data_IF_121537404820
#
_entry.id   IF_121537404820
#
_cell.length_a   1.000
_cell.length_b   1.000
_cell.length_c   1.000
_cell.angle_alpha   90.00
_cell.angle_beta   90.00
_cell.angle_gamma   90.00
#
_symmetry.space_group_name_H-M   'P 1'
#
loop_
_entity.id
_entity.type
_entity.pdbx_description
1 polymer ?
#
# COMPACT_ATOMS: atom_id res chain seq x y z
N UNK A 1 -45.14 -6.41 41.29
CA UNK A 1 -45.64 -6.61 39.45
C UNK A 1 -44.39 -5.90 38.35
N UNK A 2 -43.19 -6.00 38.25
CA UNK A 2 -42.69 -5.72 37.35
C UNK A 2 -42.16 -6.30 36.18
N UNK A 3 -42.01 -5.73 34.66
CA UNK A 3 -41.88 -6.28 33.45
C UNK A 3 -40.51 -6.71 33.17
N UNK A 4 -40.59 -8.23 32.98
CA UNK A 4 -39.78 -9.19 32.43
C UNK A 4 -39.08 -8.60 31.05
N UNK A 5 -37.79 -8.37 31.13
CA UNK A 5 -37.27 -8.06 29.82
C UNK A 5 -36.57 -9.35 29.36
N UNK A 6 -37.06 -9.69 28.21
CA UNK A 6 -36.72 -10.71 26.76
C UNK A 6 -35.63 -10.41 26.13
N UNK A 7 -34.29 -10.99 26.21
CA UNK A 7 -33.53 -10.97 25.17
C UNK A 7 -33.95 -10.82 23.64
N UNK A 8 -33.36 -10.08 23.19
CA UNK A 8 -33.36 -10.29 21.57
C UNK A 8 -32.25 -10.71 21.03
N UNK A 9 -32.19 -11.46 20.59
CA UNK A 9 -30.80 -12.36 20.11
C UNK A 9 -31.17 -11.62 18.17
N UNK A 10 -30.13 -10.52 17.80
CA UNK A 10 -29.99 -10.11 17.18
C UNK A 10 -28.66 -11.07 15.73
N UNK A 11 -29.34 -12.10 14.79
CA UNK A 11 -28.66 -12.80 14.23
C UNK A 11 -27.68 -11.65 13.05
N UNK A 12 -26.60 -12.02 12.87
CA UNK A 12 -25.54 -10.80 11.98
C UNK A 12 -25.72 -11.97 10.79
N UNK A 13 -26.00 -11.86 9.94
CA UNK A 13 -25.93 -12.54 8.46
C UNK A 13 -24.29 -11.44 7.52
N UNK A 14 -23.43 -12.00 7.97
CA UNK A 14 -22.14 -11.34 7.28
C UNK A 14 -22.15 -12.11 5.80
N UNK A 15 -22.86 -11.09 4.77
CA UNK A 15 -22.47 -11.24 3.32
C UNK A 15 -21.09 -11.14 3.03
N UNK A 16 -20.31 -12.11 2.48
CA UNK A 16 -19.10 -12.48 1.93
C UNK A 16 -19.00 -12.00 0.18
N UNK A 17 -18.36 -11.32 0.13
CA UNK A 17 -18.26 -10.65 -1.27
C UNK A 17 -17.46 -11.38 -2.16
N UNK A 18 -17.62 -11.47 -3.55
CA UNK A 18 -17.48 -12.15 -4.78
C UNK A 18 -16.00 -12.75 -4.50
N UNK A 19 -15.48 -13.45 -4.46
CA UNK A 19 -14.05 -14.15 -5.47
C UNK A 19 -13.31 -13.91 -6.28
N UNK A 20 -13.87 -13.31 -7.80
CA UNK A 20 -13.73 -12.80 -8.40
C UNK A 20 -12.76 -11.73 -9.23
N UNK A 21 -12.18 -11.08 -8.27
CA UNK A 21 -11.16 -10.03 -8.10
C UNK A 21 -10.11 -10.80 -8.12
N UNK A 22 -9.31 -11.70 -7.61
CA UNK A 22 -8.24 -12.58 -7.30
C UNK A 22 -7.42 -13.16 -7.96
N UNK A 23 -7.91 -13.35 -9.46
CA UNK A 23 -7.59 -14.33 -10.26
C UNK A 23 -6.26 -13.37 -11.07
N UNK A 24 -6.44 -11.64 -11.43
CA UNK A 24 -5.57 -10.73 -11.77
C UNK A 24 -4.35 -10.59 -11.55
N UNK A 25 -4.31 -11.15 -10.16
CA UNK A 25 -2.73 -10.44 -9.41
C UNK A 25 -1.67 -11.78 -9.19
N UNK A 26 -2.56 -13.10 -9.30
CA UNK A 26 -1.57 -14.39 -8.84
C UNK A 26 -0.97 -14.86 -9.68
N UNK A 27 -0.60 -14.13 -11.00
CA UNK A 27 0.29 -14.45 -12.05
C UNK A 27 1.62 -13.69 -12.22
N UNK A 28 1.65 -12.65 -11.37
CA UNK A 28 3.03 -11.81 -10.97
C UNK A 28 3.78 -12.47 -10.50
N UNK A 29 3.83 -13.39 -9.06
CA UNK A 29 4.40 -13.85 -7.78
C UNK A 29 5.37 -14.68 -7.84
N UNK A 30 5.35 -15.93 -9.17
CA UNK A 30 6.25 -16.67 -9.15
C UNK A 30 7.80 -16.53 -9.93
N UNK A 31 7.54 -15.37 -10.09
CA UNK A 31 9.01 -15.44 -10.86
C UNK A 31 10.28 -14.60 -9.93
N UNK A 32 10.13 -14.45 -9.02
CA UNK A 32 11.42 -13.70 -8.31
C UNK A 32 11.51 -14.17 -6.57
N UNK A 33 11.61 -15.86 -6.53
CA UNK A 33 12.16 -16.52 -5.41
C UNK A 33 11.96 -17.95 -5.83
N UNK A 34 13.40 -17.71 -6.67
CA UNK A 34 14.61 -18.94 -6.78
C UNK A 34 16.02 -18.82 -6.85
N UNK A 35 16.47 -19.06 -6.39
CA UNK A 35 18.43 -19.31 -5.77
C UNK A 35 19.03 -18.68 -4.49
N UNK A 36 19.55 -19.63 -3.73
CA UNK A 36 20.95 -19.29 -2.96
C UNK A 36 20.69 -19.16 -1.25
N UNK A 37 20.03 -20.21 -0.70
CA UNK A 37 20.06 -20.32 0.79
C UNK A 37 21.12 -21.64 0.86
N UNK A 38 22.31 -21.70 0.71
CA UNK A 38 23.23 -22.59 1.50
C UNK A 38 23.55 -23.15 2.54
N UNK A 39 23.90 -24.57 2.52
CA UNK A 39 23.78 -25.27 3.71
C UNK A 39 24.65 -24.77 4.71
N UNK A 40 24.17 -24.40 5.79
CA UNK A 40 24.40 -24.55 7.07
C UNK A 40 24.17 -25.56 8.14
N UNK A 41 25.46 -26.86 8.43
CA UNK A 41 25.02 -27.30 9.52
C UNK A 41 24.32 -27.40 10.56
N UNK A 42 23.32 -27.61 11.45
CA UNK A 42 23.01 -28.21 12.50
C UNK A 42 22.76 -29.36 12.89
N UNK A 43 23.36 -29.66 14.06
CA UNK A 43 22.87 -31.34 14.56
C UNK A 43 21.58 -31.76 14.80
N UNK A 44 21.02 -32.95 14.87
CA UNK A 44 20.14 -33.47 15.46
C UNK A 44 19.62 -33.58 16.45
N UNK A 45 18.75 -32.23 16.44
CA UNK A 45 17.75 -32.21 17.70
C UNK A 45 16.64 -33.64 18.14
N UNK A 46 16.61 -34.36 18.83
CA UNK A 46 15.99 -35.60 19.48
C UNK A 46 14.20 -34.70 18.75
N UNK A 47 13.75 -35.54 18.35
CA UNK A 47 12.22 -35.13 17.82
C UNK A 47 11.39 -36.13 19.38
N UNK A 48 10.21 -35.96 19.93
CA UNK A 48 9.34 -36.54 20.74
C UNK A 48 8.50 -37.68 19.38
N UNK A 49 8.12 -39.10 19.86
CA UNK A 49 7.30 -39.70 18.54
C UNK A 49 5.72 -38.69 18.84
N UNK A 50 5.29 -38.30 17.99
CA UNK A 50 4.29 -37.75 17.38
C UNK A 50 3.31 -39.22 17.28
N UNK A 51 2.67 -39.49 17.90
CA UNK A 51 1.61 -40.95 17.81
C UNK A 51 0.74 -39.94 16.41
N UNK A 52 1.02 -40.12 15.53
CA UNK A 52 -0.38 -39.83 14.40
C UNK A 52 -1.79 -41.36 14.55
N UNK A 53 -2.47 -40.73 15.73
CA UNK A 53 -3.70 -41.45 15.06
C UNK A 53 -4.30 -41.00 13.80
N UNK A 54 -4.48 -42.04 12.74
CA UNK A 54 -5.39 -41.95 12.02
C UNK A 54 -6.57 -41.91 12.00
N UNK A 55 -7.13 -40.80 11.72
CA UNK A 55 -8.61 -40.86 11.88
C UNK A 55 -8.82 -41.29 10.34
N UNK A 56 -9.53 -42.44 10.21
CA UNK A 56 -10.16 -42.62 8.52
C UNK A 56 -11.44 -41.72 8.24
N UNK A 57 -10.81 -41.18 7.49
CA UNK A 57 -12.43 -40.16 6.72
C UNK A 57 -12.79 -40.91 5.98
N UNK A 58 -13.84 -41.94 6.38
CA UNK A 58 -14.91 -42.82 5.68
C UNK A 58 -16.30 -41.19 5.28
N UNK A 59 -16.40 -40.68 4.97
CA UNK A 59 -17.47 -39.85 4.85
C UNK A 59 -17.47 -38.68 3.71
N UNK A 60 -16.44 -38.66 2.68
CA UNK A 60 -16.38 -37.91 1.54
C UNK A 60 -16.59 -38.53 0.62
N UNK A 61 -17.60 -39.80 0.29
CA UNK A 61 -17.86 -40.10 -0.84
C UNK A 61 -19.56 -39.99 -1.17
N UNK A 62 -20.68 -39.27 -0.87
CA UNK A 62 -21.97 -38.98 -0.28
C UNK A 62 -22.55 -37.65 -1.16
N UNK A 63 -21.30 -36.37 -0.95
CA UNK A 63 -21.66 -35.45 -1.56
C UNK A 63 -22.00 -34.91 -3.03
N UNK A 64 -21.33 -35.97 -4.24
CA UNK A 64 -20.90 -35.72 -5.44
C UNK A 64 -22.57 -35.94 -6.41
N UNK A 65 -23.44 -36.69 -5.81
CA UNK A 65 -24.44 -37.10 -6.64
C UNK A 65 -25.71 -36.21 -6.99
N UNK A 66 -25.93 -35.54 -6.42
CA UNK A 66 -27.03 -34.21 -6.43
C UNK A 66 -26.89 -32.97 -7.43
N UNK A 67 -26.08 -32.89 -8.29
CA UNK A 67 -26.01 -32.41 -9.38
C UNK A 67 -26.88 -32.63 -10.21
N UNK A 68 -28.21 -31.92 -10.47
CA UNK A 68 -29.27 -32.35 -11.29
C UNK A 68 -28.58 -32.21 -12.93
N UNK A 69 -28.92 -32.22 -13.68
CA UNK A 69 -29.05 -32.64 -15.15
C UNK A 69 -28.59 -31.26 -15.86
N UNK A 70 -29.92 -30.44 -15.18
CA UNK A 70 -30.17 -29.39 -15.78
C UNK A 70 -29.03 -28.17 -14.55
N UNK A 71 -28.88 -28.28 -14.00
CA UNK A 71 -27.62 -27.43 -13.44
C UNK A 71 -26.49 -27.69 -14.31
N UNK A 72 -26.04 -28.73 -14.77
CA UNK A 72 -24.83 -29.07 -15.23
C UNK A 72 -25.35 -28.59 -16.83
N UNK A 73 -26.47 -28.67 -17.16
CA UNK A 73 -26.34 -28.30 -18.43
C UNK A 73 -26.47 -26.37 -18.46
N UNK A 74 -26.86 -25.98 -17.58
CA UNK A 74 -26.75 -24.23 -16.94
C UNK A 74 -25.40 -23.69 -16.61
N UNK A 75 -24.73 -25.02 -16.29
CA UNK A 75 -23.27 -24.49 -15.80
C UNK A 75 -22.49 -24.62 -17.15
N UNK A 76 -22.68 -25.59 -18.37
CA UNK A 76 -22.23 -25.44 -19.48
C UNK A 76 -22.59 -23.88 -20.27
N UNK A 77 -23.67 -24.21 -20.27
CA UNK A 77 -24.33 -22.99 -21.06
C UNK A 77 -23.45 -21.45 -20.46
N UNK A 78 -23.44 -21.30 -19.40
CA UNK A 78 -22.51 -19.69 -18.71
C UNK A 78 -21.15 -20.15 -19.11
N UNK A 79 -20.13 -21.41 -19.22
CA UNK A 79 -18.81 -21.53 -19.62
C UNK A 79 -18.70 -21.25 -21.42
N UNK A 80 -19.77 -21.65 -21.98
CA UNK A 80 -19.98 -21.25 -23.58
C UNK A 80 -19.67 -19.56 -23.81
N UNK A 81 -20.59 -18.96 -23.07
CA UNK A 81 -20.71 -17.43 -22.54
C UNK A 81 -19.69 -16.80 -22.41
N UNK A 82 -19.03 -17.04 -21.33
CA UNK A 82 -17.83 -16.15 -20.90
C UNK A 82 -16.53 -16.76 -22.01
N UNK A 83 -16.61 -18.28 -22.50
CA UNK A 83 -16.02 -18.32 -23.70
C UNK A 83 -15.42 -16.62 -24.60
N UNK A 84 -17.39 -16.69 -25.30
CA UNK A 84 -17.38 -15.67 -26.21
C UNK A 84 -17.33 -14.04 -25.77
N UNK A 85 -17.57 -14.30 -24.67
CA UNK A 85 -16.73 -12.72 -23.94
C UNK A 85 -15.26 -12.43 -24.21
N UNK A 86 -14.75 -13.83 -23.67
CA UNK A 86 -13.49 -13.97 -24.13
C UNK A 86 -12.65 -13.21 -25.23
N UNK A 87 -13.07 -14.54 -26.19
CA UNK A 87 -13.10 -14.24 -27.41
C UNK A 87 -13.03 -12.72 -28.29
N UNK A 88 -14.21 -12.13 -27.83
CA UNK A 88 -14.85 -11.02 -28.33
C UNK A 88 -13.79 -9.54 -27.63
N UNK A 89 -13.21 -9.75 -26.61
CA UNK A 89 -12.16 -9.19 -25.94
C UNK A 89 -10.69 -9.33 -26.50
N UNK A 90 -10.61 -10.66 -26.82
CA UNK A 90 -9.38 -10.59 -27.95
C UNK A 90 -9.48 -9.89 -29.10
N UNK A 91 -10.40 -10.11 -29.94
CA UNK A 91 -10.63 -9.56 -30.78
C UNK A 91 -10.73 -7.91 -30.81
N UNK A 92 -11.13 -7.39 -30.16
CA UNK A 92 -10.96 -5.88 -29.44
C UNK A 92 -9.48 -5.38 -29.66
N UNK A 93 -8.83 -6.06 -28.62
CA UNK A 93 -7.61 -5.86 -28.30
C UNK A 93 -6.77 -5.97 -29.70
N UNK A 94 -6.93 -6.76 -30.61
CA UNK A 94 -6.30 -6.83 -31.72
C UNK A 94 -6.40 -5.39 -32.79
N UNK A 95 -7.40 -5.17 -32.58
CA UNK A 95 -7.94 -4.46 -33.89
C UNK A 95 -7.16 -2.64 -33.29
N UNK A 96 -7.24 -2.68 -31.57
CA UNK A 96 -6.94 -1.36 -31.25
C UNK A 96 -4.80 -1.49 -31.73
N UNK A 97 -4.24 -2.34 -31.68
CA UNK A 97 -2.90 -2.77 -31.84
C UNK A 97 -2.36 -1.95 -33.16
N UNK A 98 -3.24 -2.51 -34.08
CA UNK A 98 -3.01 -1.76 -35.50
C UNK A 98 -3.41 -0.39 -35.83
N UNK A 99 -3.86 0.69 -34.96
CA UNK A 99 -4.29 1.90 -35.19
C UNK A 99 -3.25 2.83 -34.14
N UNK A 100 -2.35 2.03 -33.79
CA UNK A 100 -1.21 2.74 -33.10
C UNK A 100 0.06 2.77 -33.78
N UNK A 101 0.40 2.12 -34.91
CA UNK A 101 1.27 1.83 -35.44
C UNK A 101 1.19 2.87 -36.77
N UNK A 102 0.05 3.12 -37.37
CA UNK A 102 0.25 3.81 -38.30
C UNK A 102 0.44 5.54 -38.20
N UNK A 103 0.16 5.95 -36.95
CA UNK A 103 0.01 7.65 -36.23
C UNK A 103 1.63 7.86 -36.04
N UNK A 104 2.64 6.80 -36.34
CA UNK A 104 3.87 7.38 -35.93
C UNK A 104 5.46 7.89 -36.70
N UNK A 105 4.54 7.54 -38.10
CA UNK A 105 5.58 8.08 -39.14
C UNK A 105 5.51 9.03 -39.82
N UNK A 106 4.82 9.74 -39.47
CA UNK A 106 4.55 11.19 -40.30
C UNK A 106 5.02 12.70 -39.61
N UNK A 107 5.65 12.32 -38.22
CA UNK A 107 6.13 13.60 -37.49
C UNK A 107 7.85 13.65 -38.16
N UNK A 108 8.92 13.27 -38.70
CA UNK A 108 9.96 13.29 -38.82
C UNK A 108 10.18 13.99 -40.49
N UNK A 109 10.18 15.20 -39.60
CA UNK A 109 10.81 16.46 -40.62
C UNK A 109 10.59 17.73 -40.21
N UNK A 110 11.36 18.07 -39.11
CA UNK A 110 11.52 19.79 -39.54
C UNK A 110 12.89 20.19 -37.98
N UNK A 111 13.71 19.32 -37.97
CA UNK A 111 15.44 20.05 -36.82
C UNK A 111 15.86 20.77 -38.45
N UNK A 112 15.61 22.42 -37.37
CA UNK A 112 16.58 23.47 -37.71
C UNK A 112 18.07 22.97 -37.59
N UNK A 113 19.18 23.52 -38.53
CA UNK A 113 20.18 22.91 -38.10
C UNK A 113 20.76 24.48 -37.74
N UNK A 114 21.03 24.47 -36.05
CA UNK A 114 22.35 26.03 -35.54
C UNK A 114 23.11 25.75 -35.75
N UNK A 115 23.73 26.83 -36.26
CA UNK A 115 25.43 26.53 -36.99
C UNK A 115 26.49 27.51 -35.72
N UNK A 116 27.94 27.12 -35.33
CA UNK A 116 28.31 27.38 -34.69
C UNK A 116 29.03 27.21 -33.23
N UNK A 117 29.60 26.12 -33.36
CA UNK A 117 30.50 26.19 -31.83
C UNK A 117 31.89 25.64 -32.44
N UNK A 118 32.62 26.62 -32.43
CA UNK A 118 34.22 26.46 -32.85
C UNK A 118 34.87 25.64 -31.65
N UNK A 119 35.55 24.73 -32.33
CA UNK A 119 36.91 23.86 -32.22
C UNK A 119 37.76 25.17 -30.97
N UNK A 120 37.74 24.10 -29.86
CA UNK A 120 39.06 24.82 -29.00
C UNK A 120 39.90 23.46 -28.76
N UNK A 121 40.85 22.91 -29.73
CA UNK A 121 42.02 22.35 -29.31
C UNK A 121 43.21 23.03 -28.29
N UNK A 122 42.87 22.18 -27.34
CA UNK A 122 44.45 22.38 -26.93
C UNK A 122 44.81 20.94 -25.50
N UNK A 123 46.22 20.62 -26.04
CA UNK A 123 47.55 20.27 -25.38
C UNK A 123 46.74 18.70 -24.61
N UNK A 124 47.57 18.03 -24.92
CA UNK A 124 47.68 16.42 -24.14
C UNK A 124 48.54 16.44 -23.04
N UNK A 125 48.57 15.80 -22.11
CA UNK A 125 49.51 15.06 -21.19
C UNK A 125 49.20 14.03 -21.47
N UNK A 126 49.86 13.17 -21.74
CA UNK A 126 50.01 11.18 -21.74
C UNK A 126 50.00 11.09 -19.84
N UNK A 127 49.35 11.08 -19.28
CA UNK A 127 49.51 10.40 -17.58
C UNK A 127 49.20 9.26 -17.90
N UNK A 128 49.86 8.38 -17.49
CA UNK A 128 50.33 6.95 -17.58
C UNK A 128 49.01 6.52 -16.62
N UNK A 129 48.41 5.65 -17.44
CA UNK A 129 47.51 4.39 -17.39
C UNK A 129 47.97 3.36 -15.91
N UNK A 130 47.77 3.66 -14.62
CA UNK A 130 47.83 2.48 -14.01
C UNK A 130 46.84 2.12 -13.60
N UNK A 131 47.11 0.65 -14.53
CA UNK A 131 46.04 -0.28 -14.72
C UNK A 131 45.04 -0.46 -13.01
N UNK A 132 44.42 0.02 -13.12
CA UNK A 132 43.11 0.29 -11.68
C UNK A 132 42.14 -0.96 -12.39
N UNK A 133 42.41 -2.12 -11.23
CA UNK A 133 41.61 -3.38 -10.94
C UNK A 133 40.13 -2.62 -11.59
N UNK A 134 39.29 -3.13 -12.19
CA UNK A 134 38.01 -2.99 -12.72
C UNK A 134 37.39 -2.44 -10.86
N UNK A 135 36.73 -1.81 -10.56
CA UNK A 135 35.81 -1.19 -9.81
C UNK A 135 35.00 -2.14 -10.38
N UNK A 136 34.24 -3.06 -9.80
CA UNK A 136 32.85 -3.65 -10.23
C UNK A 136 32.06 -3.02 -9.72
N UNK A 137 31.00 -1.84 -10.23
CA UNK A 137 30.40 -0.99 -9.72
C UNK A 137 29.68 -1.90 -9.02
N UNK A 138 29.77 -1.25 -7.66
CA UNK A 138 28.22 -1.63 -6.87
C UNK A 138 27.31 -1.74 -6.80
N UNK A 139 26.22 -2.28 -6.62
CA UNK A 139 25.19 -2.49 -7.25
C UNK A 139 24.21 -1.16 -7.13
N UNK A 140 23.86 -0.22 -8.64
CA UNK A 140 23.62 0.94 -8.46
C UNK A 140 21.98 0.74 -8.23
N UNK A 141 21.99 1.24 -6.67
CA UNK A 141 20.54 1.24 -6.21
C UNK A 141 19.66 2.25 -6.88
N UNK A 142 18.86 1.58 -7.18
CA UNK A 142 17.56 2.42 -8.40
C UNK A 142 17.26 2.89 -7.54
N UNK A 143 16.81 4.36 -7.54
CA UNK A 143 16.53 5.70 -6.76
C UNK A 143 14.85 4.63 -6.18
N UNK A 144 15.05 4.81 -4.87
CA UNK A 144 13.14 4.45 -4.53
C UNK A 144 12.47 5.29 -4.91
N UNK A 145 11.58 4.73 -5.80
CA UNK A 145 10.41 5.66 -6.53
C UNK A 145 9.33 5.72 -5.31
N UNK A 146 8.63 6.98 -5.20
CA UNK A 146 7.05 7.14 -4.31
C UNK A 146 6.57 5.69 -4.94
N UNK A 147 6.28 5.24 -5.99
CA UNK A 147 5.04 4.71 -6.50
C UNK A 147 5.80 2.97 -5.89
N UNK A 148 6.98 2.09 -5.79
CA UNK A 148 7.43 0.88 -5.14
C UNK A 148 7.03 1.26 -3.98
N UNK A 149 7.43 2.52 -2.54
CA UNK A 149 6.94 2.32 -1.64
C UNK A 149 5.81 2.07 -1.46
N UNK A 150 4.47 2.59 -2.31
CA UNK A 150 3.09 2.72 -2.00
C UNK A 150 2.56 1.23 -2.52
N UNK A 151 3.38 0.72 -3.39
CA UNK A 151 2.88 -0.82 -4.06
C UNK A 151 3.26 -1.82 -2.93
N UNK A 152 4.52 -1.72 -2.42
CA UNK A 152 5.07 -2.35 -1.02
C UNK A 152 3.98 -2.57 0.00
N UNK A 153 3.86 -1.26 0.44
CA UNK A 153 2.55 -0.88 1.73
C UNK A 153 1.10 -1.78 1.24
N UNK A 154 0.77 -1.43 -0.19
CA UNK A 154 -0.24 -2.54 -0.65
C UNK A 154 0.12 -4.12 -0.28
N UNK A 155 1.16 -4.72 -0.82
CA UNK A 155 0.95 -6.20 -1.11
C UNK A 155 1.04 -6.00 0.62
N UNK A 156 2.25 -5.29 1.45
CA UNK A 156 2.63 -5.77 3.00
C UNK A 156 1.21 -5.85 3.25
N UNK A 157 0.48 -4.85 3.73
CA UNK A 157 -0.58 -5.06 4.14
C UNK A 157 -1.67 -5.72 3.55
N UNK A 158 -2.05 -6.39 2.25
CA UNK A 158 -2.98 -7.45 2.08
C UNK A 158 -2.41 -8.86 1.91
N UNK A 159 -1.13 -9.11 2.22
CA UNK A 159 -0.76 -10.13 3.19
C UNK A 159 -0.88 -10.57 4.72
N UNK A 160 -1.16 -9.02 5.63
CA UNK A 160 -1.29 -9.43 6.75
C UNK A 160 -2.93 -9.66 7.04
N UNK A 161 -3.27 -8.95 6.35
CA UNK A 161 -4.90 -9.05 5.88
C UNK A 161 -5.40 -10.87 5.71
N UNK A 162 -4.65 -11.66 5.01
CA UNK A 162 -4.99 -12.83 4.75
C UNK A 162 -4.30 -13.82 5.66
N UNK A 163 -3.56 -13.02 6.87
CA UNK A 163 -2.81 -14.22 8.09
C UNK A 163 -4.07 -13.87 9.30
N UNK A 164 -4.64 -14.81 9.22
CA UNK A 164 -5.36 -15.38 11.04
C UNK A 164 -4.78 -14.68 11.71
N UNK A 165 -3.32 -15.58 11.99
CA UNK A 165 -2.45 -15.02 13.82
C UNK A 165 -2.31 -13.96 13.39
N UNK A 166 -1.55 -13.03 12.16
CA UNK A 166 -2.05 -11.39 12.81
C UNK A 166 -3.18 -10.93 13.04
N UNK A 167 -4.27 -11.17 12.27
CA UNK A 167 -5.48 -10.56 12.67
C UNK A 167 -5.99 -10.89 13.89
N UNK A 168 -5.68 -12.19 14.69
CA UNK A 168 -5.83 -12.25 15.87
C UNK A 168 -4.73 -11.32 17.09
N UNK A 169 -3.55 -11.38 16.65
CA UNK A 169 -2.67 -10.45 17.15
C UNK A 169 -3.20 -8.92 17.05
N UNK A 170 -3.86 -8.43 16.04
CA UNK A 170 -4.14 -7.16 15.94
C UNK A 170 -5.40 -6.76 16.96
N UNK A 171 -6.68 -7.39 16.88
CA UNK A 171 -7.45 -8.07 17.58
C UNK A 171 -7.55 -7.47 19.20
N UNK A 172 -6.09 -7.81 19.93
CA UNK A 172 -5.11 -8.22 21.31
C UNK A 172 -4.54 -6.71 21.43
N UNK A 173 -4.29 -6.32 20.26
CA UNK A 173 -3.39 -5.50 20.10
C UNK A 173 -3.42 -3.67 20.97
N UNK A 174 -2.99 -3.34 21.79
CA UNK A 174 -3.34 -2.12 22.39
C UNK A 174 -2.17 -1.66 22.93
N UNK A 175 -2.21 -0.04 22.96
CA UNK A 175 -1.23 0.82 23.25
C UNK A 175 -1.51 2.03 24.45
N UNK A 176 -0.30 1.61 25.77
CA UNK A 176 -0.73 2.65 26.95
C UNK A 176 -0.72 4.00 26.42
N UNK A 177 -2.52 4.64 27.24
CA UNK A 177 -2.50 5.86 27.00
C UNK A 177 -3.21 6.43 25.58
N UNK A 178 -3.72 5.37 24.90
CA UNK A 178 -4.99 5.44 24.04
C UNK A 178 -6.00 4.80 24.38
N UNK A 179 -7.07 5.32 24.42
CA UNK A 179 -8.74 5.15 24.75
C UNK A 179 -8.92 3.82 23.77
N UNK A 180 -9.27 3.05 24.80
CA UNK A 180 -10.27 1.60 24.29
C UNK A 180 -10.76 1.88 22.77
N UNK A 181 -11.54 2.68 22.70
CA UNK A 181 -12.55 3.12 22.24
C UNK A 181 -11.85 3.50 20.31
N UNK A 182 -11.02 4.19 20.82
CA UNK A 182 -10.16 5.06 19.89
C UNK A 182 -9.03 3.50 19.08
N UNK A 183 -8.65 2.98 20.01
CA UNK A 183 -8.27 1.74 19.78
C UNK A 183 -8.80 0.83 18.88
N UNK A 184 -9.81 0.63 19.55
CA UNK A 184 -10.64 -0.48 18.70
C UNK A 184 -11.33 0.59 17.20
N UNK A 185 -11.22 1.33 16.80
CA UNK A 185 -11.30 2.14 15.41
C UNK A 185 -9.80 2.24 15.06
N UNK A 186 -8.40 2.06 15.54
CA UNK A 186 -7.79 1.58 15.06
C UNK A 186 -7.91 -0.33 14.56
N UNK A 187 -7.71 -1.08 15.16
CA UNK A 187 -8.29 -2.23 15.05
C UNK A 187 -8.76 -2.84 13.52
N UNK A 188 -9.92 -2.23 13.62
CA UNK A 188 -10.69 -2.45 12.85
C UNK A 188 -10.32 -2.03 11.74
N UNK A 189 -9.93 -0.38 11.53
CA UNK A 189 -9.35 0.09 10.33
C UNK A 189 -8.11 -0.46 9.60
N UNK A 190 -6.98 -1.23 10.70
CA UNK A 190 -5.89 -1.97 10.17
C UNK A 190 -6.52 -3.60 9.85
N UNK A 191 -7.64 -3.84 10.00
CA UNK A 191 -7.98 -5.33 9.35
C UNK A 191 -9.05 -5.06 8.09
N UNK A 192 -9.93 -3.74 8.09
CA UNK A 192 -10.94 -4.15 7.53
C UNK A 192 -10.99 -2.67 6.69
N UNK A 193 -9.89 -1.69 6.61
CA UNK A 193 -9.81 -0.15 6.81
C UNK A 193 -9.74 -0.38 4.69
N UNK A 194 -9.73 0.79 4.18
CA UNK A 194 -9.11 1.17 2.22
C UNK A 194 -7.57 0.53 2.46
N UNK A 195 -7.19 0.01 1.29
CA UNK A 195 -5.69 -0.31 1.37
C UNK A 195 -4.88 1.30 0.96
N UNK A 196 -5.01 1.93 0.19
CA UNK A 196 -4.73 3.01 -0.07
C UNK A 196 -4.01 3.93 0.81
N UNK A 197 -2.71 3.90 0.58
CA UNK A 197 -1.62 4.25 1.58
C UNK A 197 -1.96 5.76 2.50
N UNK A 198 -2.35 6.61 1.80
CA UNK A 198 -2.47 8.04 1.89
C UNK A 198 -3.52 8.04 2.66
N UNK A 199 -4.12 7.61 2.17
CA UNK A 199 -5.94 7.84 2.99
C UNK A 199 -5.95 7.19 4.32
N UNK A 200 -5.31 5.25 3.99
CA UNK A 200 -5.05 4.49 5.53
C UNK A 200 -4.01 5.56 6.87
N UNK A 201 -3.37 5.64 6.18
CA UNK A 201 -2.26 6.52 7.10
C UNK A 201 -2.99 8.16 8.01
N UNK A 202 -4.04 8.94 6.75
CA UNK A 202 -4.61 10.04 7.13
C UNK A 202 -6.00 9.51 8.47
N UNK A 203 -6.17 8.10 8.13
CA UNK A 203 -7.83 8.02 9.17
C UNK A 203 -6.81 7.44 10.31
N UNK A 204 -5.82 6.50 10.25
CA UNK A 204 -5.05 6.42 11.76
C UNK A 204 -4.95 7.45 12.33
N UNK A 205 -3.86 8.65 11.55
CA UNK A 205 -3.85 9.64 12.03
C UNK A 205 -4.59 10.46 12.93
N UNK A 206 -6.57 10.61 12.27
CA UNK A 206 -7.34 10.96 12.87
C UNK A 206 -7.86 10.21 13.94
N UNK A 207 -8.28 9.37 13.95
CA UNK A 207 -8.60 8.45 15.33
C UNK A 207 -7.62 8.79 16.03
N UNK A 208 -6.04 8.77 16.45
CA UNK A 208 -5.37 8.94 16.99
C UNK A 208 -4.97 10.25 17.67
N UNK A 209 -5.01 11.44 16.93
CA UNK A 209 -4.74 12.86 17.38
C UNK A 209 -6.18 13.69 17.54
N UNK A 210 -6.98 13.44 16.57
CA UNK A 210 -7.90 14.12 15.99
C UNK A 210 -7.86 15.42 15.65
N UNK A 211 -8.84 15.31 14.51
CA UNK A 211 -8.96 16.52 13.94
C UNK A 211 -8.27 18.18 14.31
N UNK A 212 -8.55 18.41 15.52
CA UNK A 212 -8.30 19.75 15.89
C UNK A 212 -7.03 19.84 16.23
N UNK A 213 -5.99 18.97 16.86
CA UNK A 213 -4.87 18.54 16.51
C UNK A 213 -3.92 18.40 15.35
N UNK A 214 -4.00 17.60 14.40
CA UNK A 214 -3.63 17.45 13.32
C UNK A 214 -3.61 18.97 12.43
N UNK A 215 -5.05 19.77 12.93
CA UNK A 215 -4.69 21.46 11.98
C UNK A 215 -3.22 22.22 12.27
N UNK A 216 -2.90 22.02 14.46
CA UNK A 216 -2.39 22.62 14.95
C UNK A 216 -0.95 22.35 14.69
N UNK A 217 -0.73 21.12 14.67
CA UNK A 217 0.56 20.01 15.00
C UNK A 217 1.04 20.05 13.57
N UNK A 218 2.40 19.69 13.37
CA UNK A 218 2.74 19.07 12.15
C UNK A 218 4.26 17.49 12.73
N UNK A 219 4.81 16.89 11.84
CA UNK A 219 5.39 15.99 12.01
C UNK A 219 7.20 16.34 11.24
N UNK A 220 7.59 16.72 12.07
CA UNK A 220 8.68 16.99 11.64
C UNK A 220 10.24 16.24 11.17
N UNK A 221 10.91 17.14 9.87
CA UNK A 221 11.88 16.51 9.40
C UNK A 221 12.88 16.56 10.56
N UNK A 222 13.57 15.60 11.02
CA UNK A 222 14.79 15.92 11.57
C UNK A 222 16.23 16.28 10.67
N UNK A 223 16.23 16.23 9.72
CA UNK A 223 17.15 16.80 8.88
C UNK A 223 17.11 18.94 8.25
N UNK A 224 14.86 18.71 8.11
CA UNK A 224 15.10 20.00 7.37
C UNK A 224 14.78 20.77 8.57
N UNK A 225 16.18 22.20 8.84
CA UNK A 225 16.00 23.18 9.87
C UNK A 225 14.72 24.33 9.06
N UNK A 226 13.92 24.41 9.94
CA UNK A 226 13.38 25.71 10.26
C UNK A 226 14.00 26.99 9.34
N UNK A 227 14.08 27.36 8.31
CA UNK A 227 14.63 28.51 7.71
C UNK A 227 12.88 29.81 7.98
N UNK A 228 13.12 30.50 8.57
CA UNK A 228 12.54 31.92 8.02
C UNK A 228 11.38 32.04 9.23
N UNK A 229 10.70 31.18 9.40
CA UNK A 229 9.27 31.27 9.84
C UNK A 229 9.04 31.97 11.61
N UNK A 230 8.20 33.79 11.54
CA UNK A 230 8.63 33.93 12.58
C UNK A 230 8.00 33.02 13.71
N UNK A 231 8.24 33.22 14.82
CA UNK A 231 8.27 32.24 16.23
C UNK A 231 6.61 32.22 16.15
N UNK A 232 5.67 33.17 16.22
CA UNK A 232 4.23 33.06 16.31
C UNK A 232 3.64 32.23 15.64
N UNK A 233 3.68 32.16 14.22
CA UNK A 233 2.94 31.47 13.80
C UNK A 233 3.59 29.86 13.32
N UNK A 234 4.65 29.49 14.12
CA UNK A 234 5.10 27.95 13.78
C UNK A 234 3.95 27.52 14.49
N UNK A 235 3.77 26.18 13.31
CA UNK A 235 2.56 25.17 13.87
C UNK A 235 3.57 24.25 15.22
N UNK A 236 2.50 23.77 16.00
CA UNK A 236 3.53 22.82 17.07
C UNK A 236 4.01 21.68 16.62
N UNK A 237 4.97 20.63 17.26
CA UNK A 237 5.27 19.81 16.68
C UNK A 237 4.53 18.48 17.42
N UNK A 238 4.38 17.01 17.04
CA UNK A 238 3.74 16.09 17.35
C UNK A 238 5.31 15.70 18.61
N UNK A 239 4.32 15.41 19.68
CA UNK A 239 5.81 15.07 20.97
C UNK A 239 6.30 13.41 20.36
N UNK A 240 7.48 13.15 20.76
CA UNK A 240 8.14 11.67 20.61
C UNK A 240 7.21 10.63 20.67
N UNK A 241 6.93 10.71 22.07
CA UNK A 241 6.14 9.73 22.21
C UNK A 241 4.93 9.51 21.84
N UNK A 242 4.43 10.54 20.27
CA UNK A 242 3.05 10.20 20.01
C UNK A 242 3.61 9.72 18.50
N UNK A 243 4.26 10.30 17.81
CA UNK A 243 5.16 9.32 16.76
C UNK A 243 5.46 8.70 16.65
N UNK A 244 6.14 7.68 17.92
CA UNK A 244 6.22 6.44 18.23
C UNK A 244 5.27 5.92 18.58
N UNK A 245 4.29 6.06 18.75
CA UNK A 245 3.05 5.26 18.99
C UNK A 245 2.28 5.36 17.19
N UNK A 246 2.23 6.04 16.63
CA UNK A 246 2.36 5.92 15.15
C UNK A 246 3.10 4.99 14.57
N UNK A 247 4.56 5.20 14.53
CA UNK A 247 4.99 4.25 14.26
C UNK A 247 4.91 2.64 14.40
N UNK A 248 5.01 2.37 16.00
CA UNK A 248 4.48 1.21 16.16
C UNK A 248 2.97 0.88 15.71
N UNK A 249 2.29 0.96 15.60
CA UNK A 249 0.74 1.35 15.37
C UNK A 249 1.33 0.60 13.32
N UNK A 250 2.14 1.32 12.86
CA UNK A 250 2.14 1.18 11.34
C UNK A 250 3.16 -0.37 10.79
N UNK A 251 4.25 0.06 11.90
CA UNK A 251 5.21 -0.78 12.11
C UNK A 251 4.44 -3.01 12.32
N UNK A 252 3.24 -2.37 12.73
CA UNK A 252 2.90 -3.86 12.47
C UNK A 252 1.96 -4.81 11.37
N UNK A 253 2.55 -3.38 9.88
CA UNK A 253 1.99 -3.93 8.66
C UNK A 253 3.71 -4.32 8.02
N UNK A 254 4.19 -3.76 8.34
CA UNK A 254 5.92 -3.69 7.35
C UNK A 254 6.90 -2.88 8.70
N UNK A 255 7.53 -3.53 9.27
CA UNK A 255 8.56 -2.69 9.61
C UNK A 255 9.79 -1.72 9.50
N UNK A 256 10.13 -2.55 8.88
CA UNK A 256 11.50 -2.05 7.62
C UNK A 256 10.61 -1.09 6.65
N UNK A 257 9.64 -0.84 6.12
CA UNK A 257 9.15 0.37 5.39
C UNK A 257 9.05 1.57 6.24
N UNK A 258 7.94 1.71 7.06
CA UNK A 258 8.28 2.60 8.23
C UNK A 258 9.52 2.66 9.20
N UNK A 259 10.61 1.73 9.23
CA UNK A 259 11.30 2.55 9.84
C UNK A 259 12.10 3.51 8.89
N UNK A 260 12.22 2.74 7.96
CA UNK A 260 12.83 3.44 6.59
C UNK A 260 12.71 5.10 6.51
N UNK A 261 13.72 6.22 6.74
CA UNK A 261 13.49 7.48 6.66
C UNK A 261 12.86 8.06 5.42
N UNK A 262 12.74 7.33 4.38
CA UNK A 262 11.95 7.75 2.86
C UNK A 262 10.35 7.00 2.99
N UNK A 263 10.35 5.87 3.43
CA UNK A 263 9.22 4.92 3.75
C UNK A 263 8.14 6.04 4.79
N UNK A 264 8.97 6.78 5.97
CA UNK A 264 8.92 7.48 6.92
C UNK A 264 7.86 8.98 6.30
N UNK A 265 8.81 9.30 5.56
CA UNK A 265 8.93 10.79 4.67
C UNK A 265 7.66 10.92 3.97
N UNK A 266 7.26 9.44 2.93
CA UNK A 266 6.81 9.66 2.06
C UNK A 266 5.20 9.12 2.24
N UNK A 267 5.05 8.33 3.36
CA UNK A 267 4.04 7.28 3.25
C UNK A 267 3.04 7.93 4.49
N UNK A 268 4.23 8.78 5.54
CA UNK A 268 2.81 8.88 6.84
C UNK A 268 3.88 10.93 6.93
N UNK A 269 5.04 11.01 6.74
CA UNK A 269 4.35 12.64 7.30
C UNK A 269 4.19 13.52 6.15
N UNK A 270 4.36 13.15 4.96
CA UNK A 270 3.69 14.04 3.83
C UNK A 270 2.20 13.73 3.76
N UNK A 271 1.67 12.89 3.90
CA UNK A 271 0.43 13.15 4.11
C UNK A 271 -0.64 13.49 5.17
N UNK A 272 0.33 13.20 6.49
CA UNK A 272 -0.14 13.61 7.73
C UNK A 272 -0.06 15.17 7.80
N UNK A 273 0.82 15.95 7.05
CA UNK A 273 0.80 17.29 7.46
C UNK A 273 0.36 18.07 6.11
N UNK A 274 -0.16 17.42 5.23
CA UNK A 274 -0.99 17.81 4.13
C UNK A 274 -2.54 17.41 4.58
N UNK A 275 -2.86 16.42 5.38
CA UNK A 275 -3.76 16.56 5.62
C UNK A 275 -4.15 17.55 6.64
N UNK A 276 -3.39 18.31 7.66
CA UNK A 276 -3.59 19.21 8.43
C UNK A 276 -3.58 20.52 7.76
N UNK A 277 -3.17 20.91 6.79
CA UNK A 277 -3.26 21.80 5.70
C UNK A 277 -4.57 21.65 4.94
N UNK A 278 -4.89 20.62 4.76
CA UNK A 278 -6.22 20.59 3.86
C UNK A 278 -7.46 21.00 5.33
N UNK A 279 -7.75 20.55 6.23
CA UNK A 279 -8.31 20.37 7.48
C UNK A 279 -8.47 22.19 7.85
N UNK A 280 -7.03 22.76 8.20
CA UNK A 280 -7.41 24.33 8.23
C UNK A 280 -7.67 25.26 7.03
N UNK A 281 -7.66 24.75 5.83
CA UNK A 281 -8.43 25.03 4.55
C UNK A 281 -9.43 24.91 4.35
N UNK A 282 -10.08 23.84 5.18
CA UNK A 282 -11.19 23.81 5.09
C UNK A 282 -11.92 22.73 3.87
N UNK A 283 -11.27 22.36 3.15
CA UNK A 283 -10.99 21.38 1.93
C UNK A 283 -11.82 20.17 2.42
N UNK A 284 -11.48 19.78 3.86
CA UNK A 284 -11.73 18.67 4.13
C UNK A 284 -12.99 18.83 5.34
N UNK A 285 -14.14 18.24 5.39
CA UNK A 285 -15.00 18.58 6.21
C UNK A 285 -14.56 17.53 7.91
N UNK A 286 -14.80 17.97 8.73
CA UNK A 286 -14.60 18.28 10.07
C UNK A 286 -15.15 16.81 10.14
N UNK A 287 -15.23 15.55 10.79
CA UNK A 287 -16.09 14.36 10.91
C UNK A 287 -16.36 14.54 12.51
N UNK A 288 -17.22 14.86 13.07
CA UNK A 288 -18.17 14.58 14.38
C UNK A 288 -17.88 13.44 14.62
N UNK A 289 -17.04 13.17 15.76
CA UNK A 289 -17.38 11.94 15.73
C UNK A 289 -18.28 11.09 16.68
N UNK A 290 -19.42 11.84 16.86
CA UNK A 290 -20.32 11.24 17.32
C UNK A 290 -21.34 10.37 16.53
N UNK A 291 -21.20 10.01 15.17
CA UNK A 291 -22.21 9.38 14.47
C UNK A 291 -20.98 7.90 14.46
N UNK A 292 -22.35 6.98 14.55
CA UNK A 292 -21.27 5.36 14.91
C UNK A 292 -21.55 5.09 13.35
N UNK A 293 -20.03 4.82 13.11
CA UNK A 293 -19.48 4.37 11.82
C UNK A 293 -20.73 3.31 11.35
N UNK A 294 -22.22 3.63 10.57
CA UNK A 294 -22.99 2.87 9.70
C UNK A 294 -22.53 2.71 8.58
N UNK A 295 -21.39 1.26 8.57
CA UNK A 295 -21.12 0.60 7.49
C UNK A 295 -20.00 1.34 6.85
N UNK A 296 -19.25 0.66 5.78
CA UNK A 296 -18.90 1.18 4.89
C UNK A 296 -19.77 1.38 3.64
N UNK A 297 -19.84 2.76 3.98
CA UNK A 297 -21.14 3.96 3.32
C UNK A 297 -19.48 4.24 2.45
N UNK A 298 -20.14 4.09 0.85
CA UNK A 298 -19.12 4.64 -0.54
C UNK A 298 -18.62 5.70 0.00
N UNK A 299 -17.60 5.95 0.46
CA UNK A 299 -16.98 7.92 0.38
C UNK A 299 -16.85 7.29 -0.89
N UNK A 300 -17.37 8.31 -1.95
CA UNK A 300 -16.53 9.01 -3.24
C UNK A 300 -15.15 9.90 -2.88
N UNK A 301 -14.28 9.01 -2.44
CA UNK A 301 -12.94 9.51 -2.35
C UNK A 301 -12.69 10.11 -3.68
N UNK A 302 -13.27 11.16 -3.93
CA UNK A 302 -12.41 12.09 -5.06
C UNK A 302 -11.46 11.57 -6.08
N UNK A 303 -11.65 11.10 -7.35
CA UNK A 303 -10.22 11.02 -7.78
C UNK A 303 -9.40 12.00 -8.06
N UNK A 304 -9.28 13.24 -7.27
CA UNK A 304 -8.37 14.02 -7.38
C UNK A 304 -6.83 13.30 -6.83
N UNK A 305 -6.46 11.97 -6.21
CA UNK A 305 -5.42 11.80 -5.89
C UNK A 305 -4.33 11.57 -6.67
N UNK A 306 -5.29 11.48 -7.88
CA UNK A 306 -4.18 11.18 -9.63
C UNK A 306 -3.89 12.59 -9.98
N UNK A 307 -4.09 13.70 -8.96
CA UNK A 307 -3.39 14.89 -9.86
C UNK A 307 -2.69 15.93 -8.52
N UNK A 308 -2.24 15.03 -7.91
CA UNK A 308 -1.20 15.88 -6.96
C UNK A 308 0.37 15.45 -7.45
N UNK A 309 0.28 16.61 -8.80
CA UNK A 309 1.20 16.75 -9.36
C UNK A 309 3.09 15.53 -8.76
N UNK A 310 3.56 15.18 -10.13
CA UNK A 310 5.32 15.52 -9.95
C UNK A 310 5.58 16.51 -10.47
N UNK A 311 5.03 18.06 -10.16
CA UNK A 311 5.78 18.63 -9.43
C UNK A 311 6.98 18.97 -9.08
N UNK A 312 7.96 18.55 -9.87
CA UNK A 312 9.63 19.28 -9.84
C UNK A 312 9.43 19.58 -8.55
N UNK A 313 9.47 19.32 -7.35
CA UNK A 313 10.43 20.30 -6.32
C UNK A 313 11.97 20.14 -7.03
N UNK A 314 12.75 21.29 -7.56
CA UNK A 314 13.76 21.95 -8.14
C UNK A 314 13.87 22.36 -6.52
N UNK A 315 15.05 21.86 -5.86
CA UNK A 315 15.66 22.38 -5.06
C UNK A 315 16.33 23.24 -5.26
N UNK A 316 16.44 24.56 -5.32
CA UNK A 316 17.23 25.61 -5.64
C UNK A 316 17.74 25.59 -4.44
N UNK A 317 19.07 25.34 -4.75
CA UNK A 317 20.24 25.32 -3.90
C UNK A 317 20.23 26.88 -4.02
N UNK A 318 20.12 27.25 -3.11
CA UNK A 318 20.11 28.78 -2.67
C UNK A 318 22.03 29.19 -2.47
N UNK A 319 23.02 28.83 -2.87
CA UNK A 319 23.98 29.31 -2.37
C UNK A 319 24.66 30.54 -2.68
N UNK A 320 24.32 31.01 -1.55
CA UNK A 320 24.83 32.54 -0.79
C UNK A 320 25.57 32.79 -0.26
#
# INVERSE_FOLDING_TARGET
MMPDRSQEQSSFICFYGSFQSAKKFGLFASQFFSEDLDEQICDPILTPEIQITTISSSQDSEISENLTQSQAENILEKLEQIKDLVDNVKASLTKNKRKKTKKTQDQGAKRKKVPGQQVLENYGYFRKQSIRKPIIPSKTEEPITHQRLRERFNVSLFHCRQDLEWTSNIKKFTIEGIQSDIMEGIRNHLIRGNALPGYFVRKVARLMFGDKRLMETKILDPEKKFGGVKRKNRMKVFSDKEEKNLLLILSQIDKELFESKDGWHILVRNPINQLGLDLRGGKVKIQDESEPVAGPSAINLDQNEQDLDENDYVIEDDSG
#
